data_IF_181845615346
#
_entry.id   IF_181845615346
#
_cell.length_a   1.000
_cell.length_b   1.000
_cell.length_c   1.000
_cell.angle_alpha   90.00
_cell.angle_beta   90.00
_cell.angle_gamma   90.00
#
_symmetry.space_group_name_H-M   'P 1'
#
loop_
_entity.id
_entity.type
_entity.pdbx_description
1 polymer ?
#
# COMPACT_ATOMS: atom_id res chain seq x y z
N UNK A 1 5.35 32.48 2.40
CA UNK A 1 5.01 31.17 3.34
C UNK A 1 6.06 30.36 2.94
N UNK A 2 6.61 30.34 3.98
CA UNK A 2 8.00 28.95 3.79
C UNK A 2 7.99 28.37 4.80
N UNK A 3 8.61 26.80 5.05
CA UNK A 3 8.95 25.92 5.85
C UNK A 3 9.48 26.28 6.55
N UNK A 4 8.83 26.44 8.32
CA UNK A 4 9.91 26.76 9.51
C UNK A 4 10.37 25.12 10.36
N UNK A 5 9.14 24.30 10.36
CA UNK A 5 9.69 22.98 10.81
C UNK A 5 9.19 22.06 10.63
N UNK A 6 9.62 20.77 10.73
CA UNK A 6 9.34 19.20 10.28
C UNK A 6 9.54 18.44 11.66
N UNK A 7 8.33 17.82 12.00
CA UNK A 7 8.29 17.07 13.48
C UNK A 7 7.67 15.75 13.14
N UNK A 8 8.10 14.54 13.30
CA UNK A 8 8.03 13.28 13.61
C UNK A 8 6.46 12.88 14.57
N UNK A 9 6.05 13.10 14.46
CA UNK A 9 5.03 12.01 15.38
C UNK A 9 5.22 10.36 15.39
N UNK A 10 4.11 9.72 16.83
CA UNK A 10 4.23 8.25 16.75
C UNK A 10 3.06 8.09 17.45
N UNK A 11 2.01 7.05 16.77
CA UNK A 11 0.97 6.36 17.68
C UNK A 11 1.02 5.04 17.55
N UNK A 12 0.35 3.96 18.64
CA UNK A 12 0.01 2.87 18.66
C UNK A 12 -0.68 2.21 17.59
N UNK A 13 -0.73 1.58 16.36
CA UNK A 13 -1.73 1.09 15.49
C UNK A 13 -1.92 -0.67 15.94
N UNK A 14 -1.29 -0.98 17.31
CA UNK A 14 -1.38 -3.01 17.42
C UNK A 14 -0.05 -3.16 17.34
N UNK A 15 -0.46 -3.94 16.10
CA UNK A 15 0.79 -5.08 15.97
C UNK A 15 2.27 -4.06 15.31
N UNK A 16 1.87 -3.03 14.89
CA UNK A 16 3.16 -1.79 14.49
C UNK A 16 2.65 -0.60 14.87
N UNK A 17 3.32 0.47 14.67
CA UNK A 17 2.87 2.26 15.01
C UNK A 17 2.74 2.93 13.80
N UNK A 18 2.02 3.73 13.50
CA UNK A 18 1.86 4.52 12.79
C UNK A 18 2.69 6.06 12.67
N UNK A 19 3.11 6.16 12.35
CA UNK A 19 4.34 7.67 11.78
C UNK A 19 3.63 8.73 11.04
N UNK A 20 3.76 9.73 11.17
CA UNK A 20 3.15 11.51 10.94
C UNK A 20 3.95 11.88 10.87
N UNK A 21 4.59 12.79 9.55
CA UNK A 21 5.42 14.21 9.35
C UNK A 21 4.28 15.47 9.65
N UNK A 22 4.40 15.99 10.27
CA UNK A 22 4.42 17.33 10.36
C UNK A 22 5.19 18.33 9.86
N UNK A 23 4.56 19.05 8.73
CA UNK A 23 5.67 19.92 8.30
C UNK A 23 4.66 21.77 8.60
N UNK A 24 5.33 22.50 9.31
CA UNK A 24 4.85 23.63 9.76
C UNK A 24 5.09 24.97 8.84
N UNK A 25 4.43 25.93 8.27
CA UNK A 25 4.73 27.08 8.05
C UNK A 25 5.17 28.41 8.91
N UNK A 26 5.58 29.29 8.23
CA UNK A 26 5.47 30.64 8.80
C UNK A 26 4.24 31.39 8.72
N UNK A 27 3.37 31.06 7.91
CA UNK A 27 1.95 31.64 7.26
C UNK A 27 0.85 30.77 7.82
N UNK A 28 1.55 29.72 9.23
CA UNK A 28 0.07 29.18 10.31
C UNK A 28 -0.48 27.89 9.24
N UNK A 29 -0.06 27.52 7.80
CA UNK A 29 -0.14 26.34 7.25
C UNK A 29 0.38 25.31 7.72
N UNK A 30 -0.56 23.93 8.21
CA UNK A 30 0.09 22.45 8.47
C UNK A 30 0.20 21.74 7.44
N UNK A 31 0.93 21.05 6.88
CA UNK A 31 1.13 19.93 5.85
C UNK A 31 1.79 18.80 6.79
N UNK A 32 0.86 17.43 6.70
CA UNK A 32 0.87 16.28 6.79
C UNK A 32 1.09 15.37 6.07
N UNK A 33 2.16 14.25 6.09
CA UNK A 33 2.08 13.37 5.59
C UNK A 33 2.10 11.81 6.71
N UNK A 34 1.69 10.61 6.16
CA UNK A 34 1.70 9.40 6.68
C UNK A 34 3.30 8.76 6.13
N UNK A 35 4.11 7.95 7.05
CA UNK A 35 4.87 7.09 6.69
C UNK A 35 5.23 5.82 7.30
N UNK A 36 6.14 5.19 6.56
CA UNK A 36 6.43 3.84 7.36
C UNK A 36 7.91 3.72 7.43
N UNK A 37 7.67 3.24 8.95
CA UNK A 37 9.42 3.35 9.70
C UNK A 37 8.85 2.00 10.42
N UNK A 38 7.74 0.92 10.37
CA UNK A 38 7.59 -0.23 11.85
C UNK A 38 7.71 -1.20 10.94
N UNK A 39 7.53 -1.64 9.51
CA UNK A 39 7.76 -2.76 8.73
C UNK A 39 8.49 -2.66 7.57
N UNK A 40 9.80 -2.83 7.77
CA UNK A 40 10.80 -3.14 6.55
C UNK A 40 12.20 -2.45 6.30
N UNK A 41 11.50 -0.75 7.09
CA UNK A 41 12.26 0.35 6.49
C UNK A 41 12.48 1.32 7.44
N UNK A 42 13.63 0.70 8.81
CA UNK A 42 14.21 1.54 9.86
C UNK A 42 14.86 2.83 9.24
N UNK A 43 14.53 3.53 10.28
CA UNK A 43 15.73 4.72 10.03
C UNK A 43 15.44 5.69 8.95
N UNK A 44 13.65 5.72 8.34
CA UNK A 44 12.96 6.79 7.52
C UNK A 44 13.26 7.90 7.95
N UNK A 45 12.79 8.43 9.46
CA UNK A 45 12.59 9.50 10.29
C UNK A 45 14.42 9.76 10.24
N UNK A 46 15.38 9.23 10.54
CA UNK A 46 16.65 10.06 10.53
C UNK A 46 17.00 10.52 9.46
N UNK A 47 16.33 10.10 8.04
CA UNK A 47 16.29 10.73 7.02
C UNK A 47 15.82 11.90 6.85
N UNK A 48 14.23 11.61 7.07
CA UNK A 48 13.75 13.04 7.10
C UNK A 48 14.25 14.25 7.93
N UNK A 49 15.13 14.05 9.49
CA UNK A 49 15.47 15.21 10.24
C UNK A 49 16.79 15.45 9.49
N UNK A 50 17.41 14.42 8.92
CA UNK A 50 19.08 14.95 8.07
C UNK A 50 18.42 15.60 7.00
N UNK A 51 17.42 15.69 6.39
CA UNK A 51 17.05 16.38 5.17
C UNK A 51 16.32 17.69 5.75
N UNK A 52 15.80 17.93 6.60
CA UNK A 52 14.85 19.56 7.13
C UNK A 52 15.49 20.35 7.21
N UNK A 53 17.08 20.75 7.27
CA UNK A 53 17.58 21.85 6.90
C UNK A 53 17.83 21.92 5.57
N UNK A 54 17.30 21.78 4.71
CA UNK A 54 17.52 21.69 3.40
C UNK A 54 15.72 22.38 3.15
N UNK A 55 14.96 21.74 3.88
CA UNK A 55 13.83 22.12 3.53
C UNK A 55 13.32 23.07 3.78
N UNK A 56 13.55 23.63 5.78
CA UNK A 56 12.88 24.60 6.23
C UNK A 56 13.75 26.41 5.31
N UNK A 57 12.59 27.21 5.47
CA UNK A 57 13.04 28.54 4.61
C UNK A 57 12.58 28.10 3.34
N UNK A 58 12.24 27.23 2.24
CA UNK A 58 12.05 27.21 1.09
C UNK A 58 10.55 27.28 1.44
N UNK A 59 9.68 27.64 0.23
CA UNK A 59 8.37 27.35 0.05
C UNK A 59 8.02 26.34 -0.52
N UNK A 60 6.94 25.79 0.32
CA UNK A 60 5.67 23.89 -0.14
C UNK A 60 5.64 24.11 -0.95
N UNK A 61 5.09 25.95 -2.08
CA UNK A 61 4.70 25.23 -3.61
C UNK A 61 5.59 24.81 -4.58
N UNK A 62 6.86 24.98 -4.03
CA UNK A 62 8.22 24.50 -4.94
C UNK A 62 8.22 22.91 -4.98
N UNK A 63 7.38 22.07 -4.38
CA UNK A 63 8.08 20.92 -3.91
C UNK A 63 9.07 20.29 -4.52
N UNK A 64 8.76 20.03 -6.36
CA UNK A 64 9.36 19.48 -7.47
C UNK A 64 10.95 20.03 -7.16
N UNK A 65 10.98 21.33 -7.01
CA UNK A 65 12.36 21.53 -6.79
C UNK A 65 13.22 21.54 -5.23
N UNK A 66 12.39 21.31 -4.52
CA UNK A 66 12.90 20.65 -2.96
C UNK A 66 13.30 19.18 -2.98
N UNK A 67 12.26 18.46 -3.91
CA UNK A 67 12.36 17.35 -3.92
C UNK A 67 14.12 16.99 -4.75
N UNK A 68 14.05 17.42 -6.16
CA UNK A 68 15.18 17.66 -6.53
C UNK A 68 16.96 18.12 -5.98
N UNK A 69 16.34 19.06 -5.38
CA UNK A 69 17.66 19.33 -4.46
C UNK A 69 17.66 18.27 -3.52
N UNK A 70 16.93 17.64 -2.79
CA UNK A 70 16.98 16.61 -1.58
C UNK A 70 17.78 15.14 -2.53
N UNK A 71 17.00 14.86 -3.59
CA UNK A 71 17.78 13.82 -4.55
C UNK A 71 19.10 13.88 -5.14
N UNK A 72 19.60 15.49 -5.26
CA UNK A 72 20.75 15.03 -5.48
C UNK A 72 21.62 15.66 -4.19
N UNK A 73 21.11 15.73 -3.09
CA UNK A 73 21.71 15.66 -1.95
C UNK A 73 22.13 14.25 -1.14
N UNK A 74 21.12 13.55 -1.45
CA UNK A 74 21.36 11.97 -1.39
C UNK A 74 21.55 11.36 -2.24
N UNK A 75 21.56 11.35 -3.86
CA UNK A 75 22.17 10.60 -4.57
C UNK A 75 23.01 9.54 -4.82
N UNK A 76 24.35 9.52 -4.08
CA UNK A 76 24.54 8.38 -3.45
C UNK A 76 24.26 7.17 -2.99
N UNK A 77 23.14 7.36 -1.93
CA UNK A 77 21.99 6.22 -1.58
C UNK A 77 21.01 6.77 -1.96
N UNK A 78 20.78 6.98 -2.99
CA UNK A 78 19.63 6.81 -3.84
C UNK A 78 18.57 5.09 -3.87
N UNK A 79 17.42 5.67 -3.56
CA UNK A 79 16.44 4.43 -3.43
C UNK A 79 16.36 4.32 -1.72
N UNK A 80 15.61 2.81 -1.70
CA UNK A 80 15.36 2.38 0.13
C UNK A 80 14.83 3.43 1.07
N UNK A 81 15.14 3.40 2.08
CA UNK A 81 14.97 4.27 3.02
C UNK A 81 15.33 5.73 3.33
N UNK A 82 16.13 5.98 1.94
CA UNK A 82 16.00 7.09 1.56
C UNK A 82 15.43 8.14 0.89
N UNK A 83 14.71 7.15 -0.46
CA UNK A 83 13.59 7.34 -1.30
C UNK A 83 12.25 7.43 -0.26
N UNK A 84 12.24 7.22 0.48
CA UNK A 84 11.09 6.67 0.99
C UNK A 84 11.15 8.00 2.02
N UNK A 85 12.22 8.61 2.91
CA UNK A 85 12.27 9.72 3.49
C UNK A 85 11.68 11.06 2.42
N UNK A 86 12.38 10.72 1.62
CA UNK A 86 11.86 11.99 0.51
C UNK A 86 10.48 11.93 -0.01
N UNK A 87 10.03 10.90 -0.31
CA UNK A 87 8.47 10.86 -0.45
C UNK A 87 7.55 11.10 0.71
N UNK A 88 8.14 11.27 2.16
CA UNK A 88 7.32 11.42 3.25
C UNK A 88 7.32 13.16 3.26
N UNK A 89 8.48 13.59 2.99
CA UNK A 89 8.69 15.16 2.77
C UNK A 89 7.64 15.89 1.51
N UNK A 90 7.72 14.91 0.22
CA UNK A 90 7.02 15.60 -0.74
C UNK A 90 5.18 15.21 -0.42
N UNK A 91 4.80 14.33 0.01
CA UNK A 91 3.74 14.18 0.53
C UNK A 91 3.03 15.21 1.35
N UNK A 92 4.02 15.87 2.88
CA UNK A 92 3.75 16.66 3.19
C UNK A 92 4.00 18.21 2.79
N UNK A 93 4.68 18.07 1.62
CA UNK A 93 4.76 19.68 1.04
C UNK A 93 3.56 19.83 0.22
N UNK A 94 2.60 19.06 -0.22
CA UNK A 94 1.66 18.80 -1.68
C UNK A 94 0.53 19.09 -0.53
N UNK A 95 0.12 18.37 1.03
CA UNK A 95 -0.62 19.19 1.39
C UNK A 95 -0.53 20.41 1.89
N UNK A 96 0.36 20.61 2.77
CA UNK A 96 1.15 22.17 2.53
C UNK A 96 0.39 22.96 1.32
N UNK A 97 0.96 22.43 -0.09
CA UNK A 97 0.27 23.53 -0.66
C UNK A 97 -1.19 23.48 -1.50
N UNK A 98 -1.55 22.52 -1.17
CA UNK A 98 -3.03 22.36 -1.53
C UNK A 98 -3.97 22.85 -0.26
N UNK A 99 -3.60 22.94 0.67
CA UNK A 99 -4.32 24.07 2.15
C UNK A 99 -3.72 25.44 1.96
N UNK A 100 -2.77 25.95 1.14
CA UNK A 100 -2.49 27.19 0.69
C UNK A 100 -2.86 27.59 -0.09
N UNK A 101 -3.47 26.83 -1.55
CA UNK A 101 -4.24 27.15 -2.63
C UNK A 101 -5.73 27.28 -2.27
N UNK A 102 -5.68 26.43 -1.20
CA UNK A 102 -7.34 25.89 -0.87
C UNK A 102 -8.02 25.22 -1.81
N UNK A 103 -7.38 24.06 -2.40
CA UNK A 103 -7.63 23.36 -2.81
C UNK A 103 -7.04 22.40 -2.86
N UNK A 104 -7.82 20.38 -2.86
CA UNK A 104 -7.77 19.12 -2.67
C UNK A 104 -6.56 19.08 -3.50
N UNK A 105 -5.82 17.46 -2.76
CA UNK A 105 -4.49 17.46 -3.81
C UNK A 105 -4.03 17.00 -5.33
N UNK A 106 -6.07 16.13 -5.47
CA UNK A 106 -5.93 15.75 -6.95
C UNK A 106 -5.65 16.99 -7.90
N UNK A 107 -6.30 18.43 -7.54
CA UNK A 107 -6.81 19.34 -8.44
C UNK A 107 -4.87 19.57 -8.70
N UNK A 108 -3.98 19.35 -7.77
CA UNK A 108 -2.32 19.78 -8.05
C UNK A 108 -2.04 18.48 -8.70
N UNK A 109 -2.36 17.80 -8.97
CA UNK A 109 -1.99 16.37 -9.98
C UNK A 109 -2.83 16.36 -11.49
N UNK A 110 -3.44 17.24 -11.89
CA UNK A 110 -4.74 17.28 -12.82
C UNK A 110 -5.76 17.32 -12.74
N UNK A 111 -6.25 17.37 -11.84
CA UNK A 111 -7.72 17.06 -11.39
C UNK A 111 -8.46 15.46 -11.40
N UNK A 112 -9.39 15.19 -10.89
CA UNK A 112 -10.04 13.94 -10.72
C UNK A 112 -10.04 13.43 -12.11
N UNK A 113 -10.29 12.27 -12.32
CA UNK A 113 -10.72 11.34 -13.39
C UNK A 113 -12.33 10.40 -13.66
N UNK A 114 -12.49 10.51 -11.30
CA UNK A 114 -13.49 9.90 -11.25
C UNK A 114 -14.10 10.09 -9.49
N UNK A 115 -15.09 10.46 -9.01
CA UNK A 115 -15.64 10.78 -8.00
C UNK A 115 -15.53 9.88 -7.06
N UNK A 116 -15.60 8.81 -7.20
CA UNK A 116 -15.35 7.29 -6.59
C UNK A 116 -14.27 6.41 -7.21
N UNK A 117 -13.28 5.95 -5.70
CA UNK A 117 -12.21 4.85 -6.49
C UNK A 117 -12.72 3.53 -6.04
N UNK A 118 -12.74 2.48 -6.64
CA UNK A 118 -12.79 0.74 -6.05
C UNK A 118 -11.88 0.63 -5.48
N UNK A 119 -11.80 -0.47 -4.37
CA UNK A 119 -11.24 -1.24 -3.49
C UNK A 119 -11.63 -2.32 -3.40
N UNK A 120 -10.15 -3.07 -3.09
CA UNK A 120 -10.36 -4.25 -1.83
C UNK A 120 -9.98 -4.22 -0.78
N UNK A 121 -10.31 -5.43 -0.11
CA UNK A 121 -9.97 -5.71 1.34
C UNK A 121 -8.95 -5.87 1.30
N UNK A 122 -7.44 -5.51 1.95
CA UNK A 122 -6.36 -5.69 1.48
C UNK A 122 -5.90 -6.61 3.13
N UNK A 123 -5.59 -7.99 2.77
CA UNK A 123 -4.79 -8.59 4.26
C UNK A 123 -6.28 -9.01 4.79
N UNK A 124 -7.12 -9.54 3.67
CA UNK A 124 -8.46 -10.31 4.47
C UNK A 124 -8.21 -11.77 4.74
N UNK A 125 -8.11 -11.63 6.59
CA UNK A 125 -7.77 -13.04 6.95
C UNK A 125 -6.51 -12.59 7.54
N UNK A 126 -5.71 -12.54 7.09
CA UNK A 126 -4.54 -12.23 7.45
C UNK A 126 -4.11 -11.76 9.01
N UNK A 127 -4.67 -10.41 9.23
CA UNK A 127 -4.39 -10.23 10.80
C UNK A 127 -5.40 -11.12 11.50
N UNK A 128 -6.66 -11.73 11.45
CA UNK A 128 -7.39 -12.26 12.32
C UNK A 128 -6.77 -13.38 12.53
N UNK A 129 -6.18 -14.12 11.24
CA UNK A 129 -5.17 -15.36 11.64
C UNK A 129 -4.12 -14.64 12.56
N UNK A 130 -2.65 -14.06 12.14
CA UNK A 130 -1.56 -13.88 12.64
C UNK A 130 -1.70 -12.92 13.55
N UNK A 131 -2.54 -12.10 13.93
CA UNK A 131 -2.71 -11.19 15.37
C UNK A 131 -4.32 -10.98 15.85
N UNK A 132 -4.53 -12.31 16.33
CA UNK A 132 -5.61 -12.50 16.69
C UNK A 132 -6.07 -11.94 18.37
N UNK A 133 -5.08 -11.40 19.03
CA UNK A 133 -5.02 -10.43 20.13
C UNK A 133 -5.34 -9.40 20.09
N UNK A 134 -5.11 -8.36 18.32
CA UNK A 134 -5.79 -7.44 18.43
C UNK A 134 -7.20 -7.60 17.37
N UNK A 135 -6.89 -8.07 16.50
CA UNK A 135 -8.43 -8.31 15.65
C UNK A 135 -9.10 -9.51 15.02
N UNK A 136 -10.75 -8.81 15.62
CA UNK A 136 -11.83 -10.61 15.67
C UNK A 136 -12.74 -10.43 14.92
N UNK A 137 -12.99 -11.66 14.48
CA UNK A 137 -12.97 -12.87 15.56
C UNK A 137 -11.99 -13.22 14.94
N UNK A 138 -11.26 -14.19 15.24
CA UNK A 138 -10.17 -15.21 15.17
C UNK A 138 -10.17 -16.14 14.71
N UNK A 139 -9.56 -16.39 13.36
CA UNK A 139 -9.80 -17.28 12.60
C UNK A 139 -8.88 -18.43 12.92
N UNK A 140 -9.57 -19.64 13.03
CA UNK A 140 -8.66 -20.86 13.32
C UNK A 140 -9.25 -22.13 12.51
N UNK A 141 -9.90 -21.85 11.29
CA UNK A 141 -9.87 -22.82 10.44
C UNK A 141 -10.67 -22.49 8.82
N UNK A 142 -11.02 -23.37 8.24
CA UNK A 142 -11.79 -22.65 6.99
C UNK A 142 -13.06 -22.35 6.87
N UNK A 143 -13.83 -22.80 8.06
CA UNK A 143 -15.16 -22.44 8.00
C UNK A 143 -14.68 -20.55 8.15
N UNK A 144 -14.15 -20.24 9.32
CA UNK A 144 -13.94 -19.22 9.61
C UNK A 144 -13.37 -18.31 8.27
N UNK A 145 -12.75 -18.99 7.46
CA UNK A 145 -12.63 -18.27 6.26
C UNK A 145 -13.46 -17.77 5.39
N UNK A 146 -14.58 -18.83 5.18
CA UNK A 146 -15.21 -19.14 4.33
C UNK A 146 -16.61 -17.89 5.29
N UNK A 147 -17.01 -17.56 6.36
CA UNK A 147 -17.53 -16.97 7.13
C UNK A 147 -17.09 -15.34 6.73
N UNK A 148 -15.49 -15.14 6.81
CA UNK A 148 -14.92 -13.96 6.32
C UNK A 148 -15.20 -13.29 5.03
N UNK A 149 -15.49 -14.37 3.97
CA UNK A 149 -15.44 -14.47 2.89
C UNK A 149 -17.14 -13.68 2.25
N UNK A 150 -18.11 -14.25 3.32
CA UNK A 150 -19.24 -13.74 3.55
C UNK A 150 -19.22 -12.24 4.34
N UNK A 151 -18.33 -11.96 5.22
CA UNK A 151 -18.48 -10.55 6.11
C UNK A 151 -17.83 -9.56 4.80
N UNK A 152 -17.51 -10.05 4.13
CA UNK A 152 -16.51 -9.08 3.01
C UNK A 152 -17.94 -8.90 1.87
N UNK A 153 -18.35 -9.70 1.70
CA UNK A 153 -19.92 -9.44 0.45
C UNK A 153 -21.21 -8.87 1.43
N UNK A 154 -21.09 -8.89 2.30
CA UNK A 154 -22.37 -8.47 3.36
C UNK A 154 -22.07 -6.71 3.66
N UNK A 155 -20.50 -6.72 3.96
CA UNK A 155 -20.01 -4.60 4.15
C UNK A 155 -19.83 -4.15 2.75
N UNK A 156 -20.75 -4.87 1.64
CA UNK A 156 -20.55 -4.22 0.34
C UNK A 156 -19.01 -4.30 -0.25
N UNK A 157 -17.95 -4.96 -0.11
CA UNK A 157 -16.62 -4.91 -0.91
C UNK A 157 -17.06 -5.90 -1.84
N UNK A 158 -16.42 -5.35 -3.36
CA UNK A 158 -16.43 -6.16 -4.83
C UNK A 158 -15.19 -7.13 -5.23
N UNK A 159 -14.13 -6.98 -4.09
CA UNK A 159 -12.88 -7.58 -4.37
C UNK A 159 -12.26 -7.60 -2.78
N UNK A 160 -11.54 -8.67 -2.81
CA UNK A 160 -10.35 -8.76 -0.93
C UNK A 160 -9.04 -9.94 -1.94
N UNK A 161 -7.88 -9.24 -0.87
CA UNK A 161 -6.98 -9.98 -1.40
C UNK A 161 -6.63 -10.73 0.18
N UNK A 162 -5.78 -12.08 -0.07
CA UNK A 162 -5.20 -12.85 0.91
C UNK A 162 -4.33 -13.22 0.61
N UNK A 163 -3.96 -13.70 1.84
CA UNK A 163 -2.30 -14.84 2.11
C UNK A 163 -2.43 -16.16 1.75
N UNK A 164 -1.03 -17.07 1.71
CA UNK A 164 -1.05 -18.17 1.95
C UNK A 164 -1.53 -18.57 3.34
N UNK A 165 -2.10 -19.40 3.70
CA UNK A 165 -2.20 -20.12 5.30
C UNK A 165 -2.05 -21.27 5.25
N UNK A 166 -1.71 -21.85 6.61
CA UNK A 166 -1.32 -23.51 6.74
C UNK A 166 -2.40 -23.62 7.24
N UNK A 167 -3.44 -24.37 7.05
CA UNK A 167 -4.80 -24.83 7.97
C UNK A 167 -4.38 -25.93 8.44
N UNK A 168 -3.70 -26.99 8.01
CA UNK A 168 -3.21 -28.25 8.66
C UNK A 168 -2.57 -27.97 9.72
N UNK A 169 -2.17 -26.81 10.24
CA UNK A 169 -1.79 -26.61 11.56
C UNK A 169 -2.63 -25.49 12.80
N UNK A 170 -2.24 -25.89 13.91
CA UNK A 170 -3.36 -25.37 14.78
C UNK A 170 -2.41 -24.63 15.77
N UNK A 171 -2.58 -23.11 16.30
CA UNK A 171 -3.18 -22.48 15.31
C UNK A 171 -2.96 -22.26 13.41
N UNK A 172 -3.49 -22.05 12.91
CA UNK A 172 -3.46 -21.81 11.14
C UNK A 172 -2.37 -21.01 11.47
N UNK A 173 -1.26 -20.77 10.39
CA UNK A 173 0.27 -19.93 9.98
C UNK A 173 0.14 -19.54 9.02
N UNK A 174 0.68 -18.54 8.73
CA UNK A 174 1.40 -18.24 7.24
C UNK A 174 2.14 -18.69 6.53
N UNK A 175 2.04 -18.66 5.76
CA UNK A 175 3.21 -19.22 4.65
C UNK A 175 4.01 -18.17 4.41
N UNK A 176 4.87 -18.12 4.98
CA UNK A 176 6.18 -16.46 4.95
C UNK A 176 7.14 -17.26 4.76
N UNK A 177 8.20 -17.59 3.71
CA UNK A 177 9.35 -17.73 3.75
C UNK A 177 10.02 -16.95 3.11
N UNK A 178 9.75 -15.65 2.65
CA UNK A 178 10.24 -15.14 2.02
C UNK A 178 10.93 -13.73 3.21
N UNK A 179 9.66 -14.29 4.20
CA UNK A 179 10.54 -13.08 5.55
C UNK A 179 10.70 -13.46 6.61
N UNK A 180 11.79 -12.45 6.93
CA UNK A 180 12.41 -13.13 8.06
C UNK A 180 12.44 -14.49 8.98
N UNK A 181 12.91 -15.35 7.65
CA UNK A 181 13.15 -16.85 8.00
C UNK A 181 14.43 -17.38 6.84
N UNK A 182 15.24 -16.88 6.67
CA UNK A 182 16.82 -16.53 5.99
C UNK A 182 16.41 -18.27 5.20
N UNK A 183 16.64 -19.22 6.01
CA UNK A 183 17.08 -20.79 5.58
C UNK A 183 15.59 -21.16 5.30
N UNK A 184 14.42 -20.74 5.37
CA UNK A 184 13.18 -21.43 4.80
C UNK A 184 13.65 -21.08 3.22
N UNK A 185 13.23 -22.80 2.86
CA UNK A 185 13.35 -22.30 1.16
C UNK A 185 12.29 -22.11 -0.02
N UNK A 186 12.25 -20.92 0.03
CA UNK A 186 11.63 -20.42 -1.21
C UNK A 186 11.36 -20.79 -2.49
N UNK A 187 12.34 -21.87 -2.59
CA UNK A 187 12.60 -22.74 -3.28
C UNK A 187 11.28 -23.97 -3.36
N UNK A 188 11.11 -24.20 -2.24
CA UNK A 188 10.21 -25.60 -2.47
C UNK A 188 8.77 -25.55 -2.16
N UNK A 189 7.98 -25.27 -3.28
CA UNK A 189 6.46 -25.03 -2.70
C UNK A 189 5.96 -26.47 -2.92
N UNK A 190 5.87 -26.68 -1.53
CA UNK A 190 5.48 -28.17 -1.08
C UNK A 190 4.32 -28.55 -1.84
N UNK A 191 4.03 -29.49 -2.37
CA UNK A 191 2.10 -30.33 -2.08
C UNK A 191 1.50 -29.84 -0.75
N UNK A 192 1.49 -29.87 0.26
CA UNK A 192 0.87 -29.43 1.18
C UNK A 192 0.48 -28.02 1.38
N UNK A 193 1.73 -27.18 1.12
CA UNK A 193 1.35 -25.72 0.54
C UNK A 193 0.05 -25.45 -0.58
N UNK A 194 0.66 -25.99 -1.84
CA UNK A 194 -0.76 -26.10 -2.55
C UNK A 194 -2.18 -26.50 -2.16
N UNK A 195 -2.03 -27.90 -1.48
CA UNK A 195 -3.16 -27.89 -1.16
C UNK A 195 -4.02 -26.94 -0.03
N UNK A 196 -3.04 -26.36 1.05
CA UNK A 196 -3.46 -25.12 1.97
C UNK A 196 -4.26 -23.95 0.96
N UNK A 197 -3.43 -23.93 -0.03
CA UNK A 197 -3.63 -22.29 -0.52
C UNK A 197 -5.19 -23.02 -1.16
N UNK A 198 -4.84 -23.18 -2.73
CA UNK A 198 -6.72 -23.87 -2.99
C UNK A 198 -7.50 -24.09 -1.94
N UNK A 199 -7.76 -25.10 -0.59
CA UNK A 199 -8.80 -24.89 0.35
C UNK A 199 -8.82 -23.67 0.95
N UNK A 200 -7.90 -22.60 0.62
CA UNK A 200 -8.12 -21.02 1.81
C UNK A 200 -8.97 -20.55 0.38
N UNK A 201 -8.53 -20.76 -0.73
CA UNK A 201 -9.22 -19.50 -1.69
C UNK A 201 -10.49 -20.43 -1.76
N UNK A 202 -10.79 -21.86 -2.09
CA UNK A 202 -12.21 -22.24 -2.03
C UNK A 202 -13.06 -21.94 -0.97
N UNK A 203 -12.59 -22.34 0.32
CA UNK A 203 -13.32 -21.10 1.13
C UNK A 203 -13.82 -19.76 1.35
N UNK A 204 -12.64 -19.18 0.33
CA UNK A 204 -13.04 -17.36 0.16
C UNK A 204 -14.52 -17.18 -1.26
N UNK A 205 -14.37 -18.29 -1.74
CA UNK A 205 -15.05 -18.07 -2.56
C UNK A 205 -16.36 -18.80 -1.83
N UNK A 206 -16.70 -19.57 -1.32
CA UNK A 206 -17.74 -20.34 -0.61
C UNK A 206 -18.29 -19.51 -0.05
N UNK A 207 -17.56 -18.63 0.72
CA UNK A 207 -18.33 -17.61 1.25
C UNK A 207 -18.85 -16.35 0.63
N UNK A 208 -17.78 -15.74 -0.17
CA UNK A 208 -17.98 -14.17 -0.99
C UNK A 208 -18.86 -14.40 -1.84
N UNK A 209 -19.00 -15.71 -2.50
CA UNK A 209 -20.25 -16.05 -3.64
C UNK A 209 -18.99 -16.03 -5.02
N UNK A 210 -19.61 -16.13 -6.00
CA UNK A 210 -19.14 -15.68 -7.87
C UNK A 210 -18.80 -14.30 -8.14
N UNK A 211 -18.90 -13.39 -7.61
CA UNK A 211 -19.44 -11.65 -7.91
C UNK A 211 -18.28 -11.21 -6.92
N UNK A 212 -17.54 -11.81 -6.33
CA UNK A 212 -16.45 -10.83 -5.37
C UNK A 212 -15.40 -11.41 -6.45
N UNK A 213 -14.16 -10.29 -6.57
CA UNK A 213 -13.24 -10.62 -7.29
C UNK A 213 -12.17 -10.96 -6.01
N UNK A 214 -11.66 -12.53 -6.30
CA UNK A 214 -10.81 -12.96 -5.28
C UNK A 214 -8.82 -12.51 -6.02
N UNK A 215 -8.32 -12.07 -5.03
CA UNK A 215 -6.85 -11.70 -5.47
C UNK A 215 -6.01 -12.22 -4.33
N UNK A 216 -5.13 -12.71 -4.61
CA UNK A 216 -3.86 -13.40 -3.64
C UNK A 216 -2.93 -13.00 -4.21
N UNK A 217 -2.13 -12.65 -2.91
CA UNK A 217 -0.59 -12.08 -2.79
C UNK A 217 0.43 -13.50 -2.46
N UNK A 218 1.40 -13.64 -3.05
CA UNK A 218 2.24 -14.38 -2.99
C UNK A 218 3.54 -13.60 -2.26
N UNK A 219 4.06 -12.39 -2.26
CA UNK A 219 4.74 -11.89 -1.94
C UNK A 219 5.83 -12.72 -2.73
N UNK A 220 7.40 -12.84 -1.78
CA UNK A 220 9.10 -12.68 -2.24
C UNK A 220 8.75 -14.21 -1.71
N UNK A 221 7.69 -15.34 -1.36
CA UNK A 221 7.48 -16.49 -0.75
C UNK A 221 7.97 -17.77 -1.62
N UNK A 222 8.24 -17.45 -3.24
CA UNK A 222 9.13 -18.58 -3.79
C UNK A 222 9.91 -17.78 -5.01
N UNK A 223 10.66 -18.74 -5.68
CA UNK A 223 11.22 -18.50 -7.21
C UNK A 223 10.52 -18.85 -8.13
N UNK A 224 10.92 -18.74 -9.62
CA UNK A 224 10.13 -18.40 -10.72
C UNK A 224 9.44 -19.80 -10.70
N UNK A 225 10.27 -21.00 -10.14
CA UNK A 225 9.93 -22.57 -10.62
C UNK A 225 8.05 -22.62 -9.53
N UNK A 226 8.30 -22.21 -8.19
CA UNK A 226 7.41 -22.42 -6.74
C UNK A 226 6.68 -21.65 -7.78
N UNK A 227 6.44 -20.48 -8.13
CA UNK A 227 5.52 -19.26 -8.43
C UNK A 227 4.79 -19.95 -9.51
N UNK A 228 5.25 -20.83 -10.43
CA UNK A 228 4.93 -21.46 -11.91
C UNK A 228 4.13 -22.84 -11.19
N UNK A 229 4.77 -23.38 -10.30
CA UNK A 229 3.60 -24.27 -9.73
C UNK A 229 2.43 -23.85 -9.15
N UNK A 230 2.51 -22.70 -7.99
CA UNK A 230 1.27 -21.95 -7.55
C UNK A 230 0.20 -22.22 -8.96
N UNK A 231 0.61 -20.97 -9.86
CA UNK A 231 -0.29 -20.94 -10.78
C UNK A 231 -0.84 -22.00 -11.34
N UNK A 232 -0.67 -23.04 -11.64
CA UNK A 232 -0.52 -24.13 -12.35
C UNK A 232 -1.66 -25.36 -11.27
N UNK A 233 -1.57 -24.84 -9.90
CA UNK A 233 -2.25 -25.67 -9.18
C UNK A 233 -4.33 -24.75 -8.41
N UNK A 234 -3.67 -23.86 -8.93
CA UNK A 234 -5.04 -22.75 -8.85
C UNK A 234 -5.80 -22.40 -10.18
N UNK A 235 -5.24 -23.10 -11.55
CA UNK A 235 -5.37 -22.27 -12.86
C UNK A 235 -7.09 -22.51 -12.99
N UNK A 236 -7.69 -23.09 -12.90
CA UNK A 236 -8.99 -23.52 -12.67
C UNK A 236 -10.05 -21.90 -12.10
N UNK A 237 -9.27 -21.60 -10.47
CA UNK A 237 -9.39 -20.66 -10.21
C UNK A 237 -9.82 -19.29 -10.63
N UNK A 238 -10.95 -18.46 -10.94
CA UNK A 238 -11.42 -17.42 -11.02
C UNK A 238 -10.45 -16.12 -10.72
N UNK A 239 -9.39 -15.82 -10.28
CA UNK A 239 -8.73 -14.66 -9.96
C UNK A 239 -8.45 -13.56 -10.74
N UNK A 240 -8.55 -12.38 -9.52
CA UNK A 240 -8.82 -11.00 -10.54
C UNK A 240 -7.20 -10.41 -10.48
N UNK A 241 -6.47 -11.07 -9.46
CA UNK A 241 -4.98 -11.12 -10.26
C UNK A 241 -4.12 -11.85 -8.87
N UNK A 242 -2.53 -12.29 -9.41
CA UNK A 242 -1.97 -12.81 -8.55
C UNK A 242 -0.81 -11.81 -8.22
N UNK A 243 -0.63 -11.42 -6.87
CA UNK A 243 0.50 -10.87 -6.66
C UNK A 243 1.93 -11.46 -6.60
N UNK A 244 2.89 -11.02 -7.33
CA UNK A 244 4.46 -12.06 -7.17
C UNK A 244 5.43 -10.52 -7.11
N UNK A 245 6.20 -10.59 -5.82
CA UNK A 245 7.38 -9.68 -5.92
C UNK A 245 8.73 -10.27 -6.39
N UNK A 246 9.25 -9.85 -7.39
CA UNK A 246 10.66 -10.19 -7.71
C UNK A 246 11.42 -9.07 -8.30
N UNK A 247 12.64 -9.13 -7.45
CA UNK A 247 13.44 -7.99 -8.46
C UNK A 247 14.48 -8.11 -9.52
N UNK A 248 13.52 -9.57 -10.76
CA UNK A 248 14.25 -9.59 -11.91
C UNK A 248 12.87 -9.62 -12.45
N UNK A 249 13.14 -8.40 -13.66
CA UNK A 249 12.40 -8.15 -14.42
C UNK A 249 11.77 -9.47 -15.79
N UNK A 250 13.03 -9.77 -15.92
CA UNK A 250 12.97 -11.35 -16.78
C UNK A 250 12.05 -12.26 -16.35
N UNK A 251 12.44 -12.77 -15.36
CA UNK A 251 11.98 -13.70 -14.36
C UNK A 251 10.44 -13.80 -14.26
N UNK A 252 9.80 -12.48 -13.89
CA UNK A 252 8.72 -11.85 -13.39
C UNK A 252 7.65 -12.22 -15.33
N UNK A 253 8.46 -11.70 -16.15
CA UNK A 253 8.26 -11.25 -17.62
C UNK A 253 7.86 -13.09 -18.15
N UNK A 254 8.69 -14.15 -17.31
CA UNK A 254 8.37 -15.01 -18.02
C UNK A 254 7.20 -16.03 -16.92
N UNK A 255 7.10 -15.25 -16.37
CA UNK A 255 6.07 -16.17 -14.92
C UNK A 255 4.56 -15.54 -15.58
N UNK A 256 4.75 -13.84 -15.74
CA UNK A 256 3.14 -13.33 -16.43
C UNK A 256 2.96 -14.28 -17.94
N UNK A 257 3.99 -14.67 -18.63
CA UNK A 257 3.59 -15.43 -19.97
C UNK A 257 3.16 -16.59 -19.39
N UNK A 258 3.12 -17.43 -18.62
CA UNK A 258 2.58 -18.47 -17.96
C UNK A 258 1.49 -18.79 -17.80
N UNK A 259 1.19 -17.39 -16.45
CA UNK A 259 0.14 -17.36 -16.01
C UNK A 259 -1.12 -17.55 -16.34
N UNK A 260 -2.37 -18.62 -16.19
CA UNK A 260 -3.60 -18.54 -16.77
C UNK A 260 -4.60 -17.15 -15.83
N UNK A 261 -3.47 -16.31 -14.75
CA UNK A 261 -3.85 -14.99 -14.17
C UNK A 261 -3.61 -14.02 -14.32
N UNK A 262 -4.27 -12.72 -14.53
CA UNK A 262 -3.12 -11.55 -14.42
C UNK A 262 -1.99 -12.07 -12.97
N UNK A 263 -1.03 -10.99 -13.64
CA UNK A 263 -0.06 -11.04 -12.90
C UNK A 263 -0.24 -9.27 -12.42
N UNK A 264 -0.30 -9.22 -10.81
CA UNK A 264 0.64 -7.63 -10.43
C UNK A 264 2.15 -8.13 -9.89
N UNK A 265 2.66 -6.92 -9.88
CA UNK A 265 3.91 -6.78 -8.37
C UNK A 265 4.33 -4.97 -8.65
N UNK A 266 5.78 -5.42 -8.41
CA UNK A 266 6.21 -3.73 -8.22
C UNK A 266 6.24 -3.40 -6.71
N UNK A 267 5.57 -3.67 -5.63
CA UNK A 267 5.28 -2.37 -4.58
C UNK A 267 6.23 -2.29 -4.17
N UNK A 268 7.72 -2.68 -4.22
CA UNK A 268 8.79 -2.62 -3.24
C UNK A 268 9.72 -1.91 -4.62
N UNK A 269 9.22 -1.17 -5.37
CA UNK A 269 10.27 -0.58 -6.77
C UNK A 269 10.22 0.98 -5.83
N UNK A 270 10.87 2.04 -5.99
CA UNK A 270 11.48 3.02 -5.56
C UNK A 270 11.93 3.49 -6.92
N UNK A 271 10.81 4.84 -7.12
CA UNK A 271 11.32 5.88 -8.26
C UNK A 271 11.03 4.88 -9.68
N UNK A 272 10.69 6.17 -10.61
CA UNK A 272 10.32 5.79 -11.66
C UNK A 272 11.45 4.80 -12.69
N UNK A 273 13.13 4.60 -11.75
CA UNK A 273 13.73 4.20 -12.78
C UNK A 273 13.59 3.00 -12.52
N UNK A 274 13.35 2.20 -11.34
CA UNK A 274 13.41 1.03 -10.87
C UNK A 274 12.30 0.36 -11.49
N UNK A 275 11.35 0.74 -11.59
CA UNK A 275 10.03 0.43 -12.79
C UNK A 275 10.33 -0.02 -13.94
N UNK A 276 11.25 0.91 -14.26
CA UNK A 276 11.30 0.80 -16.19
C UNK A 276 11.70 -0.36 -16.82
N UNK A 277 12.55 -1.33 -15.91
CA UNK A 277 13.14 -2.56 -16.46
C UNK A 277 11.84 -3.08 -16.39
N UNK A 278 10.99 -3.20 -15.57
CA UNK A 278 9.53 -4.26 -15.59
C UNK A 278 8.50 -3.56 -16.31
N UNK A 279 8.44 -2.42 -17.02
CA UNK A 279 7.89 -1.77 -17.73
C UNK A 279 8.00 -2.45 -19.12
N UNK A 280 9.51 -2.22 -19.72
CA UNK A 280 10.12 -2.15 -21.10
C UNK A 280 9.76 -4.11 -21.19
N UNK A 281 9.64 -5.41 -20.01
CA UNK A 281 9.81 -6.35 -20.22
C UNK A 281 8.36 -7.29 -20.24
N UNK A 282 7.76 -5.49 -20.07
CA UNK A 282 6.34 -6.32 -19.58
C UNK A 282 5.84 -7.46 -18.62
N UNK A 283 6.72 -6.98 -17.53
CA UNK A 283 6.47 -7.56 -16.37
C UNK A 283 5.77 -7.99 -15.71
N UNK A 284 4.10 -7.56 -15.47
CA UNK A 284 3.22 -7.79 -15.24
C UNK A 284 2.45 -6.88 -16.12
N UNK A 285 0.62 -7.12 -15.43
CA UNK A 285 -0.31 -6.37 -15.89
C UNK A 285 -1.01 -4.94 -15.24
N UNK A 286 -0.60 -5.16 -13.77
CA UNK A 286 -1.03 -4.27 -13.51
C UNK A 286 0.50 -3.86 -12.13
N UNK A 287 0.94 -2.51 -12.17
CA UNK A 287 2.04 -2.27 -11.23
C UNK A 287 1.40 -1.46 -10.14
N UNK A 288 1.79 -2.21 -8.83
CA UNK A 288 1.33 -1.74 -7.27
C UNK A 288 2.22 -0.70 -7.75
N UNK A 289 1.66 0.54 -6.92
CA UNK A 289 2.54 1.64 -6.65
C UNK A 289 2.38 2.03 -5.18
N UNK A 290 3.32 2.33 -4.37
CA UNK A 290 3.59 2.47 -3.06
C UNK A 290 3.62 4.52 -3.32
N UNK A 291 2.64 5.30 -2.73
CA UNK A 291 2.75 6.25 -2.98
C UNK A 291 3.20 6.95 -1.80
N UNK A 292 3.15 6.42 -0.58
CA UNK A 292 3.49 6.58 0.81
C UNK A 292 5.29 6.27 0.68
N UNK A 293 5.69 5.92 -0.07
CA UNK A 293 7.05 5.00 0.13
C UNK A 293 7.50 6.11 -1.33
N UNK A 294 7.35 6.25 -2.28
CA UNK A 294 7.30 7.06 -3.68
C UNK A 294 7.28 8.55 -3.23
N UNK A 295 6.49 8.95 -2.80
CA UNK A 295 5.89 10.47 -2.59
C UNK A 295 5.03 10.24 -3.97
N UNK A 296 3.24 11.31 -3.72
CA UNK A 296 2.12 10.97 -5.05
C UNK A 296 2.74 11.57 -6.21
N UNK A 297 3.56 12.49 -5.90
CA UNK A 297 3.70 13.54 -7.24
C UNK A 297 5.10 12.64 -8.38
N UNK A 298 5.81 11.33 -7.39
CA UNK A 298 6.65 10.56 -8.10
C UNK A 298 6.16 9.55 -8.35
N UNK A 299 5.06 9.00 -7.36
CA UNK A 299 3.70 8.56 -8.13
C UNK A 299 3.23 8.47 -9.29
N UNK A 300 2.72 9.62 -9.62
CA UNK A 300 2.25 10.11 -10.89
C UNK A 300 3.08 9.85 -12.04
N UNK A 301 4.56 10.02 -12.07
CA UNK A 301 5.22 9.98 -13.03
C UNK A 301 5.86 8.64 -13.61
N UNK A 302 5.61 7.88 -12.45
CA UNK A 302 5.28 6.13 -12.52
C UNK A 302 4.23 5.88 -13.58
N UNK A 303 3.27 6.32 -12.58
CA UNK A 303 1.54 6.02 -13.35
C UNK A 303 1.55 6.48 -14.90
N UNK A 304 1.73 8.13 -15.36
CA UNK A 304 2.01 8.50 -16.42
C UNK A 304 2.60 7.29 -17.39
N UNK A 305 4.31 6.99 -16.82
CA UNK A 305 4.96 6.02 -17.55
C UNK A 305 4.50 4.59 -17.76
N UNK A 306 3.74 4.19 -16.98
CA UNK A 306 2.74 2.59 -17.08
C UNK A 306 2.10 2.95 -17.84
N UNK A 307 1.05 4.06 -18.37
CA UNK A 307 0.04 3.87 -19.28
C UNK A 307 0.93 3.99 -20.64
N UNK A 308 2.20 4.65 -20.59
CA UNK A 308 2.84 4.72 -22.24
C UNK A 308 3.23 3.15 -22.13
N UNK A 309 3.17 2.29 -21.52
CA UNK A 309 3.82 1.34 -21.70
C UNK A 309 2.31 -0.33 -21.69
N UNK A 310 0.90 0.62 -21.41
CA UNK A 310 -0.28 -0.57 -21.89
C UNK A 310 -0.26 -1.20 -20.62
N UNK A 311 -0.22 -0.55 -19.22
CA UNK A 311 0.30 -1.14 -17.90
C UNK A 311 -0.73 -0.64 -16.60
N UNK A 312 -1.61 -1.11 -16.51
CA UNK A 312 -2.86 -0.21 -15.53
C UNK A 312 -1.81 -0.38 -13.76
N UNK A 313 -2.55 0.64 -13.40
CA UNK A 313 -1.74 0.63 -12.23
C UNK A 313 -2.58 0.62 -10.49
N UNK A 314 -2.10 0.27 -9.83
CA UNK A 314 -3.07 -0.12 -8.28
C UNK A 314 -2.08 0.57 -7.17
N UNK A 315 -2.46 1.78 -6.32
CA UNK A 315 -1.95 2.06 -5.27
C UNK A 315 -1.91 1.13 -4.03
N UNK A 316 -0.64 0.54 -3.57
CA UNK A 316 -0.35 0.06 -2.01
C UNK A 316 -0.74 1.24 -1.15
N UNK A 317 -1.80 0.33 -0.71
CA UNK A 317 -1.69 0.96 0.78
C UNK A 317 -2.51 0.26 2.25
N UNK A 318 -1.80 -0.43 2.71
CA UNK A 318 -2.14 -1.43 4.01
C UNK A 318 -1.53 -0.62 5.29
N UNK A 319 -1.86 1.08 4.96
CA UNK A 319 -1.61 1.84 6.56
C UNK A 319 -3.00 2.38 6.67
N UNK A 320 -2.81 3.78 7.49
CA UNK A 320 -3.80 4.21 8.24
C UNK A 320 -4.79 5.52 7.37
N UNK A 321 -5.34 6.19 8.24
CA UNK A 321 -6.46 6.32 7.17
C UNK A 321 -6.09 7.91 6.68
N UNK A 322 -4.54 9.00 6.42
CA UNK A 322 -3.92 9.18 6.21
C UNK A 322 -3.36 8.84 4.81
N UNK A 323 -2.62 8.13 5.02
CA UNK A 323 -2.22 7.64 3.70
C UNK A 323 -3.39 6.87 2.82
N UNK A 324 -4.72 6.29 3.20
CA UNK A 324 -5.58 6.40 2.52
C UNK A 324 -6.22 7.03 1.60
N UNK A 325 -6.18 8.46 2.51
CA UNK A 325 -6.79 9.68 1.63
C UNK A 325 -5.18 10.15 0.35
N UNK A 326 -4.03 9.65 0.78
CA UNK A 326 -3.28 10.07 0.25
C UNK A 326 -3.09 9.85 -1.29
N UNK A 327 -3.36 8.45 -1.42
CA UNK A 327 -3.93 7.30 -2.14
C UNK A 327 -4.71 7.98 -2.87
N UNK A 328 -5.93 8.03 -2.51
CA UNK A 328 -7.12 8.39 -2.93
C UNK A 328 -6.98 9.25 -4.12
N UNK A 329 -6.34 10.69 -3.83
CA UNK A 329 -5.96 11.84 -4.68
C UNK A 329 -5.21 11.24 -5.62
N UNK A 330 -3.73 10.56 -5.40
CA UNK A 330 -3.37 9.40 -6.63
C UNK A 330 -3.99 9.05 -7.81
N UNK A 331 -5.00 7.80 -7.20
CA UNK A 331 -6.13 7.20 -7.57
C UNK A 331 -6.82 7.76 -8.12
N UNK A 332 -7.21 9.02 -7.51
CA UNK A 332 -8.63 9.93 -8.33
C UNK A 332 -7.65 10.47 -10.30
N UNK A 333 -6.44 10.83 -9.89
CA UNK A 333 -6.33 11.59 -10.70
C UNK A 333 -5.54 10.38 -11.81
N UNK A 334 -4.92 9.46 -12.05
CA UNK A 334 -4.53 8.42 -12.98
C UNK A 334 -5.45 8.17 -13.74
N UNK A 335 -5.44 8.03 -15.29
CA UNK A 335 -6.26 7.17 -16.00
C UNK A 335 -6.46 5.75 -15.91
N UNK A 336 -5.37 5.54 -15.56
CA UNK A 336 -5.01 3.36 -16.20
C UNK A 336 -5.31 2.99 -14.50
N UNK A 337 -5.95 3.31 -13.69
CA UNK A 337 -6.17 2.60 -12.10
C UNK A 337 -6.86 1.59 -12.38
N UNK A 338 -6.66 0.25 -12.27
CA UNK A 338 -7.28 -0.84 -12.02
C UNK A 338 -8.12 -1.04 -10.80
N UNK A 339 -7.51 -0.98 -9.51
CA UNK A 339 -8.53 -0.89 -8.04
C UNK A 339 -7.41 -0.05 -6.84
N UNK A 340 -7.44 0.19 -5.70
CA UNK A 340 -7.09 0.38 -4.50
C UNK A 340 -6.89 -0.59 -3.51
N UNK A 341 -5.45 -0.59 -3.13
CA UNK A 341 -5.91 -1.25 -1.50
C UNK A 341 -6.31 -0.89 -0.61
N UNK A 342 -7.21 -1.11 0.70
CA UNK A 342 -7.41 -0.41 2.17
C UNK A 342 -7.14 -1.64 3.00
N UNK A 343 -6.43 -1.52 3.93
CA UNK A 343 -6.39 -2.25 5.41
C UNK A 343 -8.02 -2.05 5.66
N UNK A 344 -8.72 -3.21 6.35
CA UNK A 344 -10.52 -3.10 6.97
C UNK A 344 -10.39 -3.36 7.98
N UNK A 345 -9.32 -4.16 8.88
CA UNK A 345 -9.06 -4.44 10.06
C UNK A 345 -8.04 -3.43 10.89
N UNK A 346 -9.12 -3.04 11.50
CA UNK A 346 -8.46 -1.74 12.81
C UNK A 346 -8.78 -1.80 13.89
N UNK A 347 -8.29 -1.56 14.93
CA UNK A 347 -8.14 -0.85 16.24
C UNK A 347 -9.35 -0.55 16.69
N UNK A 348 -9.66 -0.52 17.97
CA UNK A 348 -10.90 0.82 18.34
C UNK A 348 -10.68 1.69 18.25
N UNK A 349 -9.71 2.42 18.81
CA UNK A 349 -8.96 4.15 18.52
C UNK A 349 -8.44 4.51 17.33
N UNK A 350 -8.59 3.84 16.38
CA UNK A 350 -8.11 3.93 15.02
C UNK A 350 -8.14 5.19 14.79
N UNK A 351 -9.91 5.53 14.51
CA UNK A 351 -10.23 6.58 13.77
C UNK A 351 -10.32 7.81 15.01
N UNK A 352 -10.07 7.59 15.98
CA UNK A 352 -9.78 8.82 16.87
C UNK A 352 -8.41 9.56 16.33
N UNK A 353 -7.48 8.88 16.17
CA UNK A 353 -6.08 9.34 15.26
C UNK A 353 -6.02 10.27 14.02
N UNK A 354 -7.47 10.35 13.80
CA UNK A 354 -7.64 10.93 12.15
C UNK A 354 -8.95 12.23 12.34
N UNK A 355 -8.84 12.98 11.80
CA UNK A 355 -10.02 13.75 11.54
C UNK A 355 -10.96 13.89 10.61
N UNK A 356 -10.75 12.52 10.27
CA UNK A 356 -11.90 11.86 9.15
C UNK A 356 -11.28 10.11 8.95
N UNK A 357 -12.36 9.97 8.55
CA UNK A 357 -12.07 8.30 7.67
C UNK A 357 -12.71 8.43 6.87
N UNK A 358 -12.18 7.69 5.38
CA UNK A 358 -12.64 7.30 4.28
C UNK A 358 -13.91 6.67 4.05
N UNK A 359 -14.55 7.77 3.41
CA UNK A 359 -16.31 7.19 3.38
C UNK A 359 -16.45 5.62 2.07
N UNK A 360 -16.79 4.61 2.72
CA UNK A 360 -16.91 3.71 2.07
C UNK A 360 -18.28 3.31 1.45
N UNK A 361 -18.92 3.26 0.65
CA UNK A 361 -20.06 3.09 -0.21
C UNK A 361 -19.59 1.63 -1.30
N UNK A 362 -20.37 0.77 -1.23
CA UNK A 362 -20.72 -0.09 -2.34
C UNK A 362 -19.35 -0.61 -2.96
N UNK A 363 -17.98 -1.02 -1.90
CA UNK A 363 -16.95 -1.68 -2.79
C UNK A 363 -15.94 0.00 -3.27
N UNK A 364 -16.72 1.49 -3.14
CA UNK A 364 -15.79 2.35 -3.19
C UNK A 364 -15.53 3.34 -1.84
N UNK A 365 -14.53 3.84 -2.40
CA UNK A 365 -14.40 5.28 -1.42
C UNK A 365 -14.40 6.54 -2.45
N UNK A 366 -15.41 7.01 -1.51
CA UNK A 366 -15.60 8.89 -2.40
C UNK A 366 -14.28 9.86 -1.81
N UNK A 367 -13.82 10.46 -3.20
CA UNK A 367 -13.12 11.30 -3.46
C UNK A 367 -12.85 12.27 -2.70
N UNK A 368 -12.19 13.11 -1.77
CA UNK A 368 -12.20 13.83 -1.04
C UNK A 368 -11.94 15.50 -1.55
N UNK A 369 -12.70 16.52 -1.23
CA UNK A 369 -13.05 17.87 -2.29
C UNK A 369 -12.50 18.93 -1.29
N UNK A 370 -12.02 18.66 0.32
CA UNK A 370 -11.12 19.15 0.87
C UNK A 370 -9.99 19.65 1.09
N UNK A 371 -9.25 20.89 0.91
CA UNK A 371 -8.05 21.24 0.82
C UNK A 371 -6.82 19.99 1.37
N UNK A 372 -6.02 20.55 0.93
CA UNK A 372 -4.63 19.40 0.76
C UNK A 372 -5.66 17.83 0.81
N UNK A 373 -5.10 17.46 1.65
CA UNK A 373 -5.53 15.51 1.79
C UNK A 373 -6.63 15.55 2.15
N UNK A 374 -7.24 16.59 2.84
CA UNK A 374 -8.80 16.45 3.00
C UNK A 374 -9.12 15.53 4.68
N UNK A 375 -7.81 14.88 4.84
CA UNK A 375 -7.38 14.78 6.46
C UNK A 375 -6.56 15.21 7.30
N UNK A 376 -6.34 15.10 8.29
CA UNK A 376 -4.99 15.13 9.51
C UNK A 376 -4.84 14.40 10.46
N UNK A 377 -4.03 14.01 11.41
CA UNK A 377 -3.29 13.09 12.12
C UNK A 377 -3.92 14.69 13.34
N UNK A 378 -4.26 13.54 14.40
CA UNK A 378 -5.32 14.35 15.82
C UNK A 378 -3.93 13.91 16.46
N UNK A 379 -3.17 15.38 16.82
CA UNK A 379 -1.89 15.40 18.33
C UNK A 379 -2.36 14.32 19.08
N UNK A 380 -3.61 15.56 19.88
CA UNK A 380 -3.78 14.91 21.47
C UNK A 380 -4.40 13.69 21.45
N UNK A 381 -5.25 12.97 20.57
CA UNK A 381 -5.47 11.43 20.23
C UNK A 381 -4.08 10.86 20.22
N UNK A 382 -2.79 10.83 18.98
CA UNK A 382 -1.45 10.19 19.10
C UNK A 382 -0.88 10.46 20.51
N UNK A 383 -0.89 11.76 21.07
CA UNK A 383 -0.29 11.36 22.72
C UNK A 383 -0.82 11.06 23.40
N UNK A 384 -2.56 10.40 22.93
CA UNK A 384 -3.20 9.48 24.29
C UNK A 384 -3.25 8.18 23.62
N UNK A 385 -2.24 7.02 22.52
CA UNK A 385 -2.34 6.41 22.09
C UNK A 385 -0.62 6.29 21.58
N UNK A 386 0.36 6.42 23.04
CA UNK A 386 1.82 6.30 22.44
C UNK A 386 2.37 5.34 22.03
N UNK A 387 3.05 5.18 20.85
CA UNK A 387 3.89 4.17 20.68
C UNK A 387 4.21 2.94 21.56
N UNK A 388 4.03 1.96 20.95
CA UNK A 388 4.70 0.90 21.87
C UNK A 388 5.58 0.41 21.49
#
# INVERSE_FOLDING_TARGET
MKVSALDVLRADAGWRNYYFLKLSTDAGVTGWSEFDEGFGSPGVTAVIERCAPRVIGHSPLDHERIYAELYAATRPAAGGVVAEGLGAIENALLDAKGKALGVPCHALLGGKMRDRVRVYWSHCGTWRISRPEFYKPAITNLDGVKALGAEARDKGFTALKTNTFLFDETPPRGWVPGFARPFYPELNVEKRVLRNLRAGLEAFRDGAGPDIDLLLDLNFNAKTEGYLKILRAIADLDMFWIEIDSYDADALAHIRTHSPHPVSSCETLLGLREFLPYFRAQSMDVAIIDAVWNGVWQAMKIANAAEAFEVNIAPHNFYGHLASFMNLHFAAAVPNLRIMEIDVDRLAWDRELFTHEPEFVDGHLAVPDRPGWGCEPVEEAIKAHPPR
#
